data_IF_507192329258
#
_entry.id   IF_507192329258
#
_cell.length_a   1.000
_cell.length_b   1.000
_cell.length_c   1.000
_cell.angle_alpha   90.00
_cell.angle_beta   90.00
_cell.angle_gamma   90.00
#
_symmetry.space_group_name_H-M   'P 1'
#
loop_
_entity.id
_entity.type
_entity.pdbx_description
1 polymer ?
#
# COMPACT_ATOMS: atom_id res chain seq x y z
N UNK A 1 -5.66 67.07 -25.26
CA UNK A 1 -5.84 65.44 -24.70
C UNK A 1 -5.56 64.43 -25.85
N UNK A 2 -4.62 64.39 -26.01
CA UNK A 2 -3.91 63.01 -26.66
C UNK A 2 -2.76 62.19 -26.05
N UNK A 3 -3.05 61.75 -24.96
CA UNK A 3 -2.08 60.88 -24.21
C UNK A 3 -2.86 59.18 -23.71
N UNK A 4 -3.64 58.87 -24.05
CA UNK A 4 -4.45 57.40 -23.65
C UNK A 4 -4.14 56.17 -24.83
N UNK A 5 -3.44 56.61 -25.90
CA UNK A 5 -3.59 55.37 -26.78
C UNK A 5 -2.15 54.70 -26.65
N UNK A 6 -0.86 55.06 -26.03
CA UNK A 6 0.10 54.51 -25.96
C UNK A 6 0.39 53.05 -25.40
N UNK A 7 -0.34 53.18 -24.16
CA UNK A 7 -0.43 52.16 -22.92
C UNK A 7 -1.02 51.09 -23.34
N UNK A 8 -1.66 50.56 -24.09
CA UNK A 8 -2.25 49.55 -24.29
C UNK A 8 -1.61 48.75 -25.33
N UNK A 9 -0.96 49.01 -26.15
CA UNK A 9 -0.13 48.13 -27.24
C UNK A 9 1.22 47.35 -26.16
N UNK A 10 1.58 47.08 -25.41
CA UNK A 10 2.78 46.38 -24.67
C UNK A 10 1.77 45.15 -24.15
N UNK A 11 0.09 45.07 -23.41
CA UNK A 11 -0.60 44.63 -23.01
C UNK A 11 -0.53 43.86 -24.13
N UNK A 12 -1.16 43.67 -25.19
CA UNK A 12 -1.33 43.11 -26.24
C UNK A 12 -0.60 42.27 -27.05
N UNK A 13 0.55 42.87 -26.92
CA UNK A 13 1.66 41.79 -27.03
C UNK A 13 2.07 40.53 -26.14
N UNK A 14 1.90 41.04 -24.75
CA UNK A 14 2.13 39.66 -23.79
C UNK A 14 0.84 38.90 -24.22
N UNK A 15 -0.29 39.42 -24.52
CA UNK A 15 -1.14 38.39 -24.94
C UNK A 15 -0.80 37.27 -25.93
N UNK A 16 0.08 38.01 -26.86
CA UNK A 16 0.18 37.19 -28.11
C UNK A 16 1.47 36.67 -27.93
N UNK A 17 2.22 36.08 -27.51
CA UNK A 17 3.30 35.49 -26.99
C UNK A 17 3.70 33.90 -26.48
N UNK A 18 3.14 33.22 -27.67
CA UNK A 18 3.27 31.82 -27.33
C UNK A 18 4.38 30.87 -27.27
N UNK A 19 5.87 31.54 -27.03
CA UNK A 19 7.19 31.35 -27.14
C UNK A 19 7.21 30.08 -25.83
N UNK A 20 6.59 30.67 -24.46
CA UNK A 20 6.70 30.03 -23.71
C UNK A 20 5.68 28.91 -23.06
N UNK A 21 4.84 28.88 -23.85
CA UNK A 21 3.44 27.71 -23.93
C UNK A 21 3.64 26.45 -23.74
N UNK A 22 4.68 25.78 -24.26
CA UNK A 22 5.71 24.32 -24.54
C UNK A 22 5.91 24.43 -23.30
N UNK A 23 6.91 25.07 -22.28
CA UNK A 23 7.44 25.05 -21.12
C UNK A 23 5.95 25.06 -20.23
N UNK A 24 5.37 25.71 -20.13
CA UNK A 24 4.23 25.97 -19.11
C UNK A 24 2.99 24.31 -19.26
N UNK A 25 3.00 24.03 -20.13
CA UNK A 25 2.26 22.39 -20.51
C UNK A 25 3.45 21.47 -20.18
N UNK A 26 4.36 21.47 -20.02
CA UNK A 26 5.30 20.47 -19.52
C UNK A 26 5.73 20.69 -18.33
N UNK A 27 5.33 21.73 -17.23
CA UNK A 27 5.08 21.90 -15.92
C UNK A 27 3.48 21.38 -15.19
N UNK A 28 2.60 21.62 -16.48
CA UNK A 28 1.47 21.71 -15.82
C UNK A 28 1.03 19.83 -16.01
N UNK A 29 2.00 19.16 -16.42
CA UNK A 29 2.00 17.85 -16.66
C UNK A 29 2.37 16.85 -15.53
N UNK A 30 3.59 17.91 -14.44
CA UNK A 30 4.65 17.09 -13.70
C UNK A 30 3.59 16.42 -12.31
N UNK A 31 2.84 17.00 -11.92
CA UNK A 31 1.86 17.05 -10.93
C UNK A 31 1.24 15.54 -11.32
N UNK A 32 0.85 15.25 -12.09
CA UNK A 32 0.48 14.18 -13.06
C UNK A 32 1.45 12.96 -12.95
N UNK A 33 2.15 12.97 -13.16
CA UNK A 33 3.39 12.41 -13.21
C UNK A 33 3.91 11.90 -11.67
N UNK A 34 3.79 12.62 -11.14
CA UNK A 34 4.28 12.24 -9.75
C UNK A 34 3.11 11.88 -8.95
N UNK A 35 1.71 11.78 -9.27
CA UNK A 35 1.21 11.30 -8.64
C UNK A 35 0.93 9.24 -9.25
N UNK A 36 1.42 9.75 -10.49
CA UNK A 36 1.58 8.37 -11.05
C UNK A 36 2.62 7.62 -10.38
N UNK A 37 3.69 8.27 -10.21
CA UNK A 37 5.02 7.51 -9.21
C UNK A 37 4.35 7.11 -7.96
N UNK A 38 3.77 8.38 -7.09
CA UNK A 38 3.09 7.77 -6.12
C UNK A 38 2.43 6.40 -5.91
N UNK A 39 1.46 6.65 -6.96
CA UNK A 39 0.52 4.72 -7.02
C UNK A 39 1.40 3.77 -7.73
N UNK A 40 2.43 3.88 -8.44
CA UNK A 40 3.47 2.44 -8.99
C UNK A 40 4.34 2.64 -7.38
N UNK A 41 4.39 3.51 -6.66
CA UNK A 41 5.52 3.34 -5.38
C UNK A 41 4.28 2.39 -4.33
N UNK A 42 3.42 3.19 -4.25
CA UNK A 42 1.98 2.68 -3.06
C UNK A 42 1.98 0.94 -3.46
N UNK A 43 1.35 0.76 -5.07
CA UNK A 43 1.41 -0.56 -4.97
C UNK A 43 2.29 -1.61 -4.96
N UNK A 44 3.77 -1.46 -5.58
CA UNK A 44 4.64 -1.99 -4.97
C UNK A 44 5.23 -2.52 -3.41
N UNK A 45 4.71 -0.69 -3.05
CA UNK A 45 5.11 -1.61 -1.42
C UNK A 45 3.99 -2.46 -0.85
N UNK A 46 2.59 -2.08 -1.10
CA UNK A 46 1.68 -3.45 -0.89
C UNK A 46 1.90 -4.70 -1.20
N UNK A 47 2.09 -5.02 -2.49
CA UNK A 47 3.30 -6.39 -3.09
C UNK A 47 4.46 -6.64 -1.99
N UNK A 48 5.48 -5.99 -1.67
CA UNK A 48 6.60 -6.20 -0.79
C UNK A 48 6.05 -6.78 0.68
N UNK A 49 4.63 -5.87 0.99
CA UNK A 49 4.54 -5.96 2.60
C UNK A 49 3.77 -7.38 2.67
N UNK A 50 2.84 -7.74 1.47
CA UNK A 50 1.85 -9.03 1.66
C UNK A 50 2.96 -10.66 1.53
N UNK A 51 4.30 -10.41 0.80
CA UNK A 51 5.46 -10.90 1.06
C UNK A 51 6.04 -11.48 2.38
N UNK A 52 5.86 -10.51 2.83
CA UNK A 52 6.33 -10.35 4.55
C UNK A 52 5.42 -10.75 5.41
N UNK A 53 4.26 -10.44 5.14
CA UNK A 53 2.80 -11.18 5.85
C UNK A 53 2.61 -12.39 5.63
N UNK A 54 3.12 -12.81 4.42
CA UNK A 54 3.33 -14.54 3.91
C UNK A 54 4.31 -14.93 4.54
N UNK A 55 5.35 -14.45 5.07
CA UNK A 55 6.55 -15.26 5.55
C UNK A 55 6.36 -15.25 7.11
N UNK A 56 5.63 -14.17 7.41
CA UNK A 56 5.33 -14.33 9.23
C UNK A 56 3.94 -15.34 9.63
N UNK A 57 3.38 -15.28 8.48
CA UNK A 57 2.44 -16.41 8.14
C UNK A 57 3.26 -18.25 8.46
N UNK A 58 3.65 -18.54 7.55
CA UNK A 58 4.72 -19.77 7.45
C UNK A 58 5.17 -19.66 8.31
N UNK A 59 6.18 -18.68 9.10
CA UNK A 59 6.52 -18.99 10.32
C UNK A 59 6.12 -19.14 11.62
N UNK A 60 4.67 -18.56 11.73
CA UNK A 60 4.00 -18.96 13.00
C UNK A 60 3.43 -20.88 12.59
N UNK A 61 3.15 -20.98 11.24
CA UNK A 61 2.42 -22.37 11.09
C UNK A 61 3.50 -23.09 11.61
N UNK A 62 5.26 -22.94 11.46
CA UNK A 62 6.24 -24.02 11.56
C UNK A 62 6.35 -24.05 12.77
N UNK A 63 5.97 -22.96 13.90
CA UNK A 63 6.78 -22.58 14.90
C UNK A 63 5.42 -23.57 15.66
N UNK A 64 4.09 -23.99 15.34
CA UNK A 64 3.19 -24.49 15.71
C UNK A 64 3.09 -26.08 15.54
N UNK A 65 3.86 -26.03 13.96
CA UNK A 65 4.19 -28.08 13.56
C UNK A 65 5.24 -27.95 14.13
N UNK A 66 5.69 -27.76 14.87
CA UNK A 66 7.41 -28.38 15.69
C UNK A 66 6.64 -28.12 17.09
N UNK A 67 5.53 -28.18 17.39
CA UNK A 67 5.07 -28.13 18.68
C UNK A 67 5.46 -27.03 19.89
N UNK A 68 5.94 -26.21 19.17
CA UNK A 68 6.48 -24.76 20.35
C UNK A 68 5.07 -24.34 20.52
N UNK A 69 4.36 -23.90 19.57
CA UNK A 69 3.07 -23.00 20.01
C UNK A 69 2.28 -24.43 20.37
N UNK A 70 1.32 -24.62 21.32
CA UNK A 70 0.21 -25.58 21.68
C UNK A 70 -0.81 -25.43 21.46
N UNK A 71 -1.13 -24.22 21.02
CA UNK A 71 -2.57 -23.69 21.29
C UNK A 71 -2.54 -22.95 19.79
N UNK A 72 -3.98 -22.56 19.16
CA UNK A 72 -4.06 -21.48 18.39
C UNK A 72 -3.80 -19.89 18.66
N UNK A 73 -4.58 -20.26 19.35
CA UNK A 73 -4.30 -18.45 20.05
C UNK A 73 -2.77 -18.24 20.13
N UNK A 74 -1.61 -19.32 20.48
CA UNK A 74 0.13 -18.51 20.84
C UNK A 74 0.25 -18.22 19.65
N UNK A 75 -0.17 -19.11 18.33
CA UNK A 75 -0.08 -18.57 17.30
C UNK A 75 -0.48 -17.56 16.64
N UNK A 76 -2.21 -17.65 16.62
CA UNK A 76 -2.03 -16.11 16.22
C UNK A 76 -2.10 -14.75 17.26
N UNK A 77 -1.26 -14.77 18.24
CA UNK A 77 -1.03 -13.53 18.81
C UNK A 77 0.53 -13.09 18.27
N UNK A 78 1.19 -14.41 18.24
CA UNK A 78 2.83 -14.21 17.27
C UNK A 78 2.38 -13.70 16.18
N UNK A 79 1.25 -14.08 15.27
CA UNK A 79 1.29 -13.09 13.94
C UNK A 79 0.83 -11.58 14.23
N UNK A 80 -0.30 -11.60 15.29
CA UNK A 80 -0.51 -10.03 15.19
C UNK A 80 0.54 -9.41 16.13
N UNK A 81 1.26 -9.92 16.74
CA UNK A 81 2.29 -9.04 17.45
C UNK A 81 3.72 -8.76 16.69
N UNK A 82 3.89 -9.65 15.40
CA UNK A 82 4.87 -9.52 14.35
C UNK A 82 4.64 -8.41 13.19
N UNK A 83 3.30 -8.41 12.91
CA UNK A 83 2.49 -7.90 12.20
C UNK A 83 2.08 -5.92 12.98
N UNK A 84 1.57 -6.00 14.06
CA UNK A 84 1.85 -4.87 14.67
C UNK A 84 2.33 -3.38 14.18
N UNK A 85 3.58 -3.70 14.07
CA UNK A 85 4.78 -2.10 13.13
C UNK A 85 4.20 -2.12 12.00
N UNK A 86 3.17 -2.85 11.49
CA UNK A 86 2.94 -2.85 9.75
C UNK A 86 1.39 -2.15 9.93
N UNK A 87 0.42 -2.53 10.95
CA UNK A 87 -1.10 -2.15 10.84
C UNK A 87 -1.20 -2.79 11.97
N UNK A 88 -1.98 -1.32 12.59
CA UNK A 88 -2.81 -1.53 13.86
C UNK A 88 -4.32 -2.83 14.10
N UNK A 89 -4.62 -2.40 13.03
CA UNK A 89 -5.92 -3.29 12.54
C UNK A 89 -5.95 -4.61 12.10
N UNK A 90 -4.69 -5.49 12.32
CA UNK A 90 -4.82 -6.87 11.88
C UNK A 90 -5.69 -7.72 13.06
N UNK A 91 -6.13 -8.98 12.46
CA UNK A 91 -6.79 -10.00 12.58
C UNK A 91 -5.95 -11.19 12.28
N UNK A 92 -5.77 -12.22 12.81
CA UNK A 92 -5.03 -13.44 12.54
C UNK A 92 -5.92 -14.41 12.89
N UNK A 93 -6.33 -15.34 12.49
CA UNK A 93 -6.96 -16.31 12.31
C UNK A 93 -6.70 -18.22 12.13
N UNK A 94 -6.05 -18.59 13.24
CA UNK A 94 -5.42 -20.12 12.89
C UNK A 94 -6.43 -21.03 13.45
N UNK A 95 -6.89 -22.01 12.63
CA UNK A 95 -7.31 -23.34 12.60
C UNK A 95 -6.34 -24.79 12.44
N UNK A 96 -6.89 -25.76 13.21
CA UNK A 96 -6.27 -26.95 12.62
C UNK A 96 -7.54 -28.00 12.68
N UNK A 97 -7.16 -28.33 11.21
CA UNK A 97 -8.57 -29.21 10.91
C UNK A 97 -8.02 -31.16 11.42
N UNK A 98 -8.88 -31.81 10.97
CA UNK A 98 -8.97 -33.18 11.86
C UNK A 98 -7.56 -34.10 11.47
N UNK A 99 -7.57 -33.44 10.14
CA UNK A 99 -5.99 -33.93 9.37
C UNK A 99 -4.90 -33.66 10.01
N UNK A 100 -4.93 -32.62 10.62
CA UNK A 100 -3.71 -32.14 11.31
C UNK A 100 -2.79 -31.26 9.98
N UNK A 101 -3.93 -30.24 9.48
CA UNK A 101 -3.18 -29.12 8.61
C UNK A 101 -3.61 -27.75 9.23
N UNK A 102 -2.27 -27.05 9.93
CA UNK A 102 -2.91 -25.85 10.19
C UNK A 102 -3.07 -24.92 9.13
N UNK A 103 -4.20 -23.95 8.88
CA UNK A 103 -4.41 -23.51 8.56
C UNK A 103 -4.43 -21.89 9.03
N UNK A 104 -3.99 -21.14 8.68
CA UNK A 104 -3.62 -19.82 9.22
C UNK A 104 -4.11 -18.28 8.16
N UNK A 105 -4.65 -17.77 8.91
CA UNK A 105 -5.40 -16.50 8.11
C UNK A 105 -4.72 -15.13 8.58
N UNK A 106 -3.65 -14.18 7.92
CA UNK A 106 -4.06 -12.70 8.02
C UNK A 106 -4.45 -12.22 7.67
N UNK A 107 -5.29 -11.34 8.13
CA UNK A 107 -6.24 -9.61 7.57
C UNK A 107 -5.59 -9.01 7.97
N UNK A 108 -5.56 -7.97 6.82
CA UNK A 108 -4.76 -6.39 7.23
C UNK A 108 -5.45 -5.36 6.14
N UNK A 109 -5.88 -4.37 6.35
CA UNK A 109 -6.54 -3.39 5.64
C UNK A 109 -5.53 -2.86 4.78
N UNK A 110 -5.46 -2.28 3.45
CA UNK A 110 -4.75 -2.13 2.66
C UNK A 110 -3.97 -0.65 2.70
N UNK A 111 -4.91 -0.27 3.14
CA UNK A 111 -4.71 1.20 3.91
C UNK A 111 -3.12 1.30 4.30
N UNK A 112 -3.47 0.60 5.37
CA UNK A 112 -2.11 0.58 6.04
C UNK A 112 -0.85 0.24 5.55
N UNK A 113 -1.20 -0.34 4.28
CA UNK A 113 0.35 -1.28 3.52
C UNK A 113 0.63 -0.29 2.66
N UNK A 114 0.54 0.49 2.10
CA UNK A 114 0.72 1.78 1.05
C UNK A 114 1.81 2.90 1.59
N UNK A 115 2.57 3.37 1.01
CA UNK A 115 3.37 4.07 1.12
C UNK A 115 2.91 5.90 1.29
N UNK A 116 2.31 6.54 0.49
CA UNK A 116 1.97 7.51 -0.03
C UNK A 116 0.77 7.84 0.30
N UNK A 117 -0.56 6.98 -0.22
CA UNK A 117 -1.76 6.77 -0.04
C UNK A 117 -2.43 7.97 -1.01
N UNK A 118 -1.37 8.02 -2.38
CA UNK A 118 -1.70 9.07 -3.44
C UNK A 118 -3.23 8.88 -4.05
N UNK A 119 -3.85 7.51 -4.63
CA UNK A 119 -4.87 7.04 -5.02
C UNK A 119 -5.83 6.72 -4.61
N UNK A 120 -5.22 6.46 -3.23
CA UNK A 120 -6.90 6.05 -2.38
C UNK A 120 -7.28 4.79 -2.72
N UNK A 121 -6.75 3.70 -3.74
CA UNK A 121 -7.59 3.01 -4.34
C UNK A 121 -7.50 1.82 -3.78
N UNK A 122 -7.26 1.90 -2.29
CA UNK A 122 -6.65 0.79 -1.66
C UNK A 122 -7.71 1.36 -0.10
N UNK A 123 -8.78 2.00 -0.25
CA UNK A 123 -9.46 2.76 1.02
C UNK A 123 -10.61 1.35 0.87
N UNK A 124 -10.67 0.93 2.11
CA UNK A 124 -11.29 -0.10 2.78
C UNK A 124 -11.73 -1.40 1.89
N UNK A 125 -10.19 -1.49 1.39
CA UNK A 125 -9.41 -2.91 0.53
C UNK A 125 -9.15 -3.53 1.97
N UNK A 126 -8.94 -4.78 2.31
CA UNK A 126 -8.29 -6.01 2.92
C UNK A 126 -7.51 -6.52 2.09
N UNK A 127 -6.64 -6.88 2.33
CA UNK A 127 -5.61 -8.29 2.31
C UNK A 127 -5.76 -8.93 3.23
N UNK A 128 -5.67 -10.25 2.60
CA UNK A 128 -6.02 -11.71 3.17
C UNK A 128 -4.75 -12.22 2.64
N UNK A 129 -3.71 -13.10 3.93
CA UNK A 129 -2.52 -13.68 3.51
C UNK A 129 -3.13 -14.89 4.02
N UNK A 130 -2.83 -16.22 3.30
CA UNK A 130 -3.26 -17.48 4.06
C UNK A 130 -1.71 -18.58 3.39
N UNK A 131 -1.56 -19.39 4.43
CA UNK A 131 -1.15 -20.59 4.35
C UNK A 131 -1.15 -21.44 5.17
N UNK A 132 -0.69 -22.94 4.32
CA UNK A 132 -1.18 -24.32 5.17
C UNK A 132 -0.31 -24.90 5.07
N UNK A 133 -0.20 -25.21 6.72
CA UNK A 133 1.13 -26.32 6.87
C UNK A 133 0.73 -28.01 7.50
N UNK A 134 1.18 -28.51 7.03
CA UNK A 134 1.09 -30.27 7.69
C UNK A 134 1.55 -30.36 9.00
N UNK A 135 0.78 -30.34 10.04
CA UNK A 135 1.61 -30.74 11.30
C UNK A 135 2.45 -32.32 11.39
N UNK A 136 4.05 -31.83 11.70
CA UNK A 136 4.34 -33.09 11.75
C UNK A 136 4.16 -33.89 13.22
N UNK A 137 3.76 -35.35 12.80
CA UNK A 137 3.32 -36.10 14.15
C UNK A 137 4.51 -35.77 15.37
#
# INVERSE_FOLDING_TARGET
MRCFGYVLRPLNRFRSKEDGAATIEAVLWLPFFFMLFGALADVSMVFFNQSRLLRIVQDANRTMSIGRFTTTTETQDYVISRVQPLSKNVSAVTTVSADGIITTVATVPMDDLDLFGVAGIFRNGQMRVQADQLKEM
#
